data_IF_985916745056
#
_entry.id   IF_985916745056
#
_cell.length_a   1.000
_cell.length_b   1.000
_cell.length_c   1.000
_cell.angle_alpha   90.00
_cell.angle_beta   90.00
_cell.angle_gamma   90.00
#
_symmetry.space_group_name_H-M   'P 1'
#
loop_
_entity.id
_entity.type
_entity.pdbx_description
1 polymer ?
#
# COMPACT_ATOMS: atom_id res chain seq x y z
N UNK A 1 4.20 8.55 -7.39
CA UNK A 1 4.49 8.23 -5.94
C UNK A 1 3.21 8.81 -4.66
N UNK A 2 3.28 7.80 -4.12
CA UNK A 2 2.09 7.61 -3.08
C UNK A 2 2.67 7.59 -1.70
N UNK A 3 2.58 8.52 -0.79
CA UNK A 3 3.49 8.40 0.75
C UNK A 3 1.83 7.87 1.53
N UNK A 4 1.96 6.56 2.17
CA UNK A 4 1.20 5.86 3.26
C UNK A 4 1.48 6.28 4.53
N UNK A 5 0.83 6.62 5.34
CA UNK A 5 1.12 6.93 6.85
C UNK A 5 0.06 6.37 7.36
N UNK A 6 0.46 6.05 8.79
CA UNK A 6 -0.87 5.69 9.55
C UNK A 6 -2.24 4.74 9.34
N UNK A 7 -2.57 3.51 8.79
CA UNK A 7 -2.82 2.89 8.28
C UNK A 7 -3.49 2.23 9.00
N UNK A 8 -4.77 2.41 9.12
CA UNK A 8 -5.81 2.00 10.40
C UNK A 8 -6.54 1.01 9.71
N UNK A 9 -6.92 0.83 8.55
CA UNK A 9 -7.89 0.19 7.65
C UNK A 9 -7.43 -0.39 6.76
N UNK A 10 -6.66 -1.60 7.23
CA UNK A 10 -5.87 -2.92 6.38
C UNK A 10 -6.88 -3.50 5.67
N UNK A 11 -7.80 -3.67 5.94
CA UNK A 11 -8.87 -4.48 5.07
C UNK A 11 -9.50 -3.23 3.69
N UNK A 12 -9.32 -2.32 4.23
CA UNK A 12 -10.21 -1.38 3.11
C UNK A 12 -8.73 -1.03 2.00
N UNK A 13 -7.02 -1.41 2.93
CA UNK A 13 -6.07 -0.96 2.21
C UNK A 13 -6.00 -1.67 1.25
N UNK A 14 -5.91 -3.45 1.54
CA UNK A 14 -6.24 -4.38 0.90
C UNK A 14 -6.99 -4.61 -0.36
N UNK A 15 -8.36 -3.84 0.08
CA UNK A 15 -9.25 -4.08 -1.19
C UNK A 15 -9.01 -2.93 -1.87
N UNK A 16 -8.20 -2.15 -1.88
CA UNK A 16 -8.14 -1.24 -2.96
C UNK A 16 -7.18 -1.31 -3.79
N UNK A 17 -5.76 -2.00 -3.29
CA UNK A 17 -4.62 -3.21 -3.70
C UNK A 17 -5.32 -3.84 -4.88
N UNK A 18 -6.39 -4.75 -4.22
CA UNK A 18 -6.93 -5.87 -4.96
C UNK A 18 -7.56 -5.56 -6.07
N UNK A 19 -8.25 -3.95 -6.36
CA UNK A 19 -9.09 -3.62 -7.02
C UNK A 19 -7.74 -3.17 -8.61
N UNK A 20 -6.28 -3.07 -8.08
CA UNK A 20 -5.42 -2.54 -8.79
C UNK A 20 -5.14 -4.03 -10.13
N UNK A 21 -4.52 -3.48 -11.36
CA UNK A 21 -4.76 -4.58 -12.78
C UNK A 21 -3.29 -5.13 -12.40
N UNK A 22 -2.56 -4.39 -12.36
CA UNK A 22 -0.89 -4.52 -12.30
C UNK A 22 0.11 -4.62 -11.00
N UNK A 23 0.90 -4.37 -11.17
CA UNK A 23 1.42 -4.91 -9.85
C UNK A 23 1.68 -3.37 -8.98
N UNK A 24 1.80 -3.59 -7.87
CA UNK A 24 1.54 -2.47 -6.42
C UNK A 24 2.85 -2.75 -5.74
N UNK A 25 3.89 -1.58 -6.02
CA UNK A 25 5.06 -2.27 -4.96
C UNK A 25 5.01 -0.95 -3.66
N UNK A 26 5.37 -1.63 -2.79
CA UNK A 26 5.38 -0.92 -0.97
C UNK A 26 6.56 -1.33 -0.81
N UNK A 27 6.84 0.17 -0.70
CA UNK A 27 8.35 0.09 -0.47
C UNK A 27 8.69 1.18 1.05
N UNK A 28 9.64 0.50 1.81
CA UNK A 28 9.83 1.43 2.99
C UNK A 28 10.42 2.90 2.92
N UNK A 29 10.76 3.76 3.49
CA UNK A 29 11.26 5.18 3.10
C UNK A 29 12.88 4.72 2.91
N UNK A 30 13.68 4.03 3.84
CA UNK A 30 14.84 3.80 3.74
C UNK A 30 15.17 2.88 2.25
N UNK A 31 14.41 2.39 1.73
CA UNK A 31 14.56 1.77 0.47
C UNK A 31 15.17 0.14 0.72
N UNK A 32 15.14 0.11 1.63
CA UNK A 32 15.71 -1.44 2.44
C UNK A 32 14.78 -2.34 1.86
N UNK A 33 13.50 -1.90 1.77
CA UNK A 33 12.28 -3.17 1.71
C UNK A 33 11.65 -3.07 0.84
N UNK A 34 11.24 -3.54 -0.32
CA UNK A 34 10.10 -3.45 -1.31
C UNK A 34 9.14 -4.74 -1.09
N UNK A 35 7.80 -4.59 -0.92
CA UNK A 35 6.59 -6.01 -1.38
C UNK A 35 5.77 -5.29 -2.74
N UNK A 36 5.83 -6.56 -3.45
CA UNK A 36 4.79 -6.64 -4.50
C UNK A 36 3.58 -7.15 -3.90
N UNK A 37 2.58 -6.29 -3.81
CA UNK A 37 1.10 -6.22 -3.06
C UNK A 37 -0.11 -6.80 -3.77
N UNK A 38 0.64 -7.24 -5.21
CA UNK A 38 -0.20 -8.73 -5.88
C UNK A 38 0.37 -9.41 -5.16
N UNK A 39 1.36 -9.78 -4.46
CA UNK A 39 1.42 -11.47 -4.36
C UNK A 39 1.17 -11.98 -2.86
N UNK A 40 0.05 -12.48 -2.60
CA UNK A 40 -0.51 -13.35 -1.44
C UNK A 40 0.91 -13.08 -0.12
N UNK A 41 1.95 -13.74 -0.70
CA UNK A 41 2.79 -13.69 0.82
C UNK A 41 3.19 -12.46 1.23
N UNK A 42 3.56 -11.59 -0.13
CA UNK A 42 3.91 -10.46 0.42
C UNK A 42 2.69 -9.26 0.83
N UNK A 43 1.66 -9.88 0.82
CA UNK A 43 0.15 -8.86 1.40
C UNK A 43 0.41 -9.13 2.63
N UNK A 44 0.34 -10.81 3.28
CA UNK A 44 0.72 -11.08 4.22
C UNK A 44 1.60 -10.32 5.72
N UNK A 45 3.11 -10.54 4.76
CA UNK A 45 4.35 -9.32 5.25
C UNK A 45 3.72 -7.87 5.53
N UNK A 46 3.45 -7.24 4.24
CA UNK A 46 3.03 -5.88 4.41
C UNK A 46 2.15 -5.73 5.33
N UNK A 47 0.62 -6.52 5.69
CA UNK A 47 -0.08 -6.70 6.40
C UNK A 47 0.29 -6.75 8.28
N UNK A 48 1.45 -7.67 8.58
CA UNK A 48 2.19 -7.27 9.85
C UNK A 48 2.79 -6.50 9.66
N UNK A 49 3.50 -5.51 8.72
CA UNK A 49 4.45 -4.29 9.07
C UNK A 49 3.51 -3.47 9.34
N UNK A 50 2.29 -3.09 8.20
CA UNK A 50 1.50 -1.82 8.72
C UNK A 50 0.74 -2.01 10.38
N UNK A 51 0.65 -3.49 10.55
CA UNK A 51 -0.06 -3.66 12.03
C UNK A 51 1.23 -2.71 13.07
N UNK A 52 2.42 -3.47 12.74
CA UNK A 52 3.38 -3.17 13.90
C UNK A 52 4.24 -1.94 13.94
N UNK A 53 4.55 -1.14 12.81
CA UNK A 53 5.23 0.15 12.52
C UNK A 53 3.93 1.18 12.08
N UNK A 54 3.19 1.19 13.20
CA UNK A 54 1.35 2.05 12.32
C UNK A 54 2.34 3.80 12.26
N UNK A 55 3.36 3.83 12.57
CA UNK A 55 3.88 5.42 12.65
C UNK A 55 4.95 5.60 11.79
N UNK A 56 5.42 4.63 10.73
CA UNK A 56 6.57 4.67 9.67
C UNK A 56 5.42 4.61 8.37
N UNK A 57 6.21 5.44 8.00
CA UNK A 57 6.09 5.85 6.04
C UNK A 57 6.43 5.26 5.17
N UNK A 58 5.71 4.63 4.29
CA UNK A 58 5.71 3.89 3.20
C UNK A 58 5.89 4.63 2.15
N UNK A 59 6.40 4.48 1.08
CA UNK A 59 5.79 5.06 -0.33
C UNK A 59 4.99 4.00 -1.22
N UNK A 60 4.15 4.08 -2.08
CA UNK A 60 3.20 3.34 -2.95
C UNK A 60 3.32 3.75 -4.25
N UNK A 61 3.96 2.51 -5.16
CA UNK A 61 3.92 2.99 -6.80
C UNK A 61 3.35 1.62 -7.05
N UNK A 62 2.45 2.06 -8.07
CA UNK A 62 1.83 1.50 -9.19
C UNK A 62 2.02 1.18 -10.44
N UNK A 63 2.27 0.32 -10.75
CA UNK A 63 2.86 0.03 -12.06
C UNK A 63 1.92 0.35 -13.58
N UNK A 64 0.97 0.48 -13.19
CA UNK A 64 -0.18 1.10 -14.30
C UNK A 64 -0.74 2.24 -13.51
N UNK A 65 -0.52 3.49 -14.61
CA UNK A 65 -1.04 4.93 -14.01
C UNK A 65 -2.54 4.84 -14.13
N UNK A 66 -3.10 3.92 -14.14
CA UNK A 66 -4.83 3.59 -14.42
C UNK A 66 -4.90 3.35 -12.91
N UNK A 67 -4.05 2.68 -12.22
CA UNK A 67 -4.37 2.32 -10.75
C UNK A 67 -3.73 3.08 -9.76
N UNK A 68 -3.36 3.97 -10.19
CA UNK A 68 -3.53 5.06 -9.09
C UNK A 68 -4.60 5.65 -8.67
N UNK A 69 -5.36 5.74 -9.38
CA UNK A 69 -6.76 6.48 -8.69
C UNK A 69 -8.07 5.65 -8.17
N UNK A 70 -7.48 4.03 -7.95
CA UNK A 70 -8.11 3.47 -6.89
C UNK A 70 -7.26 3.73 -5.56
N UNK A 71 -6.01 3.92 -5.41
CA UNK A 71 -5.34 4.32 -4.18
C UNK A 71 -5.29 5.62 -3.64
N UNK A 72 -5.58 6.91 -4.98
CA UNK A 72 -6.12 8.17 -4.18
C UNK A 72 -7.31 7.96 -3.26
N UNK A 73 -8.20 7.26 -4.24
CA UNK A 73 -9.85 7.34 -3.56
C UNK A 73 -9.55 6.29 -2.15
N UNK A 74 -8.61 5.29 -2.05
CA UNK A 74 -8.35 5.29 -0.65
C UNK A 74 -7.85 6.06 0.05
N UNK A 75 -6.97 6.57 0.06
CA UNK A 75 -6.24 8.00 0.64
C UNK A 75 -7.43 8.73 0.90
N UNK A 76 -8.13 9.11 0.19
CA UNK A 76 -9.18 10.10 0.28
C UNK A 76 -10.58 10.02 1.20
N UNK A 77 -11.13 8.57 1.42
CA UNK A 77 -11.59 7.65 1.68
C UNK A 77 -11.38 7.72 3.71
N UNK A 78 -9.84 7.66 3.58
CA UNK A 78 -9.09 7.42 5.04
C UNK A 78 -8.71 8.94 5.27
N UNK A 79 -8.63 9.86 4.68
CA UNK A 79 -8.39 11.08 5.05
C UNK A 79 -6.74 10.63 5.36
N UNK A 80 -6.03 9.94 4.46
CA UNK A 80 -4.42 10.43 4.80
C UNK A 80 -3.61 11.40 4.08
#
# INVERSE_FOLDING_TARGET
MMLLRNVHDVDLFMDAINRCRDDVILMSRDGREKLNLKSKISQYVAIERLHRECGDEYEIFCMNKADEGYMLKFFYDMKL
#
